data_IF_368824530935
#
_entry.id   IF_368824530935
#
_cell.length_a   1.000
_cell.length_b   1.000
_cell.length_c   1.000
_cell.angle_alpha   90.00
_cell.angle_beta   90.00
_cell.angle_gamma   90.00
#
_symmetry.space_group_name_H-M   'P 1'
#
loop_
_entity.id
_entity.type
_entity.pdbx_description
1 polymer ?
#
# COMPACT_ATOMS: atom_id res chain seq x y z
N UNK A 1 -68.27 -2.41 4.00
CA UNK A 1 -67.04 -1.75 3.91
C UNK A 1 -65.45 -2.19 4.46
N UNK A 2 -64.87 -2.58 3.54
CA UNK A 2 -63.43 -3.44 3.98
C UNK A 2 -62.53 -3.13 3.23
N UNK A 3 -61.85 -2.53 4.21
CA UNK A 3 -60.63 -1.94 4.01
C UNK A 3 -59.66 -2.71 2.93
N UNK A 4 -59.11 -2.20 1.88
CA UNK A 4 -57.74 -2.95 1.10
C UNK A 4 -56.44 -2.50 1.54
N UNK A 5 -55.67 -3.29 2.27
CA UNK A 5 -54.37 -3.58 2.24
C UNK A 5 -53.25 -3.17 1.35
N UNK A 6 -52.75 -1.64 1.86
CA UNK A 6 -51.43 -1.01 1.09
C UNK A 6 -50.41 -2.16 0.54
N UNK A 7 -50.08 -2.47 -0.41
CA UNK A 7 -48.95 -3.23 -1.42
C UNK A 7 -47.72 -2.93 -1.01
N UNK A 8 -47.03 -3.27 0.06
CA UNK A 8 -45.20 -3.15 0.54
C UNK A 8 -45.02 -4.37 -0.13
N UNK A 9 -43.83 -3.66 -1.25
CA UNK A 9 -43.40 -4.52 -1.98
C UNK A 9 -41.93 -4.83 -0.63
N UNK A 10 -42.18 -6.56 -0.45
CA UNK A 10 -40.60 -6.88 0.49
C UNK A 10 -39.31 -6.57 -0.22
N UNK A 11 -38.36 -6.02 0.23
CA UNK A 11 -37.11 -5.51 -0.20
C UNK A 11 -36.32 -6.74 -0.05
N UNK A 12 -35.89 -7.73 -1.09
CA UNK A 12 -35.13 -9.08 -1.17
C UNK A 12 -33.82 -8.98 -0.85
N UNK A 13 -33.53 -8.34 0.12
CA UNK A 13 -32.22 -8.72 0.55
C UNK A 13 -31.77 -8.96 2.22
N UNK A 14 -32.57 -10.09 2.91
CA UNK A 14 -31.66 -10.22 4.25
C UNK A 14 -31.28 -11.65 4.54
N UNK A 15 -30.81 -12.27 3.55
CA UNK A 15 -30.18 -14.46 3.70
C UNK A 15 -28.79 -13.95 3.43
N UNK A 16 -28.14 -13.98 2.43
CA UNK A 16 -26.85 -13.55 1.90
C UNK A 16 -25.99 -12.75 3.11
N UNK A 17 -26.82 -11.31 3.29
CA UNK A 17 -25.30 -10.21 4.17
C UNK A 17 -25.48 -10.93 5.44
N UNK A 18 -25.99 -11.75 6.30
CA UNK A 18 -26.64 -11.72 7.63
C UNK A 18 -25.41 -13.70 7.48
N UNK A 19 -25.44 -14.46 6.31
CA UNK A 19 -24.79 -15.74 6.41
C UNK A 19 -23.22 -15.26 5.65
N UNK A 20 -22.97 -14.40 5.48
CA UNK A 20 -21.22 -13.64 5.34
C UNK A 20 -20.99 -13.19 6.07
N UNK A 21 -21.91 -12.43 7.16
CA UNK A 21 -21.71 -11.61 8.32
C UNK A 21 -21.44 -12.60 9.67
N UNK A 22 -21.90 -13.75 9.56
CA UNK A 22 -21.81 -15.17 10.60
C UNK A 22 -20.87 -16.03 10.07
N UNK A 23 -20.35 -16.17 8.85
CA UNK A 23 -19.19 -16.66 8.02
C UNK A 23 -17.67 -15.82 8.51
N UNK A 24 -17.88 -14.37 8.67
CA UNK A 24 -16.96 -13.85 9.01
C UNK A 24 -16.50 -13.99 10.26
N UNK A 25 -17.77 -13.37 10.89
CA UNK A 25 -17.64 -14.07 12.49
C UNK A 25 -17.57 -15.13 13.43
N UNK A 26 -17.51 -16.08 12.91
CA UNK A 26 -17.13 -17.22 13.37
C UNK A 26 -15.46 -17.75 12.52
N UNK A 27 -15.42 -16.94 11.39
CA UNK A 27 -13.75 -17.46 10.75
C UNK A 27 -13.14 -16.47 11.49
N UNK A 28 -13.25 -15.28 12.03
CA UNK A 28 -12.47 -14.16 13.15
C UNK A 28 -12.38 -14.70 14.68
N UNK A 29 -13.43 -15.50 15.09
CA UNK A 29 -13.35 -16.39 16.34
C UNK A 29 -12.28 -17.50 16.04
N UNK A 30 -12.17 -18.38 15.42
CA UNK A 30 -11.06 -19.14 14.99
C UNK A 30 -9.66 -18.88 14.60
N UNK A 31 -9.85 -17.63 13.80
CA UNK A 31 -8.62 -16.65 13.89
C UNK A 31 -7.52 -16.33 14.74
N UNK A 32 -8.49 -15.82 15.82
CA UNK A 32 -8.18 -15.17 16.77
C UNK A 32 -7.76 -16.62 18.04
N UNK A 33 -8.03 -17.24 17.63
CA UNK A 33 -7.86 -18.27 18.48
C UNK A 33 -6.34 -19.44 18.22
N UNK A 34 -6.58 -19.05 16.65
CA UNK A 34 -5.78 -19.92 16.21
C UNK A 34 -3.80 -19.00 16.34
N UNK A 35 -3.99 -17.90 15.91
CA UNK A 35 -2.88 -16.82 16.15
C UNK A 35 -2.40 -16.39 17.50
N UNK A 36 -3.27 -16.65 18.89
CA UNK A 36 -2.68 -16.94 20.12
C UNK A 36 -1.77 -18.03 20.83
N UNK A 37 -1.92 -19.17 19.58
CA UNK A 37 -1.16 -20.24 19.91
C UNK A 37 0.29 -20.24 18.87
N UNK A 38 -0.17 -20.08 17.47
CA UNK A 38 1.11 -20.26 16.78
C UNK A 38 1.88 -18.58 17.35
N UNK A 39 1.56 -17.98 17.74
CA UNK A 39 2.76 -16.90 18.12
C UNK A 39 3.60 -16.90 18.91
N UNK A 40 3.17 -18.26 20.23
CA UNK A 40 3.33 -18.78 21.04
C UNK A 40 4.52 -20.12 20.65
N UNK A 41 4.24 -21.00 19.74
CA UNK A 41 5.03 -21.59 18.96
C UNK A 41 6.33 -21.06 18.22
N UNK A 42 5.92 -20.16 17.53
CA UNK A 42 7.32 -19.57 16.89
C UNK A 42 8.07 -18.67 17.85
N UNK A 43 7.43 -18.56 18.94
CA UNK A 43 8.12 -18.08 20.00
C UNK A 43 8.98 -19.08 20.40
N UNK A 44 8.77 -20.27 20.71
CA UNK A 44 9.19 -21.58 21.44
C UNK A 44 10.59 -22.63 20.26
N UNK A 45 10.56 -21.31 18.83
CA UNK A 45 11.01 -22.68 17.99
C UNK A 45 12.65 -21.82 17.57
N UNK A 46 12.51 -20.74 18.44
CA UNK A 46 13.98 -19.68 18.37
C UNK A 46 14.71 -20.17 19.16
N UNK A 47 14.32 -21.10 20.43
CA UNK A 47 14.98 -21.16 21.59
C UNK A 47 15.99 -22.63 21.11
N UNK A 48 15.75 -23.60 20.43
CA UNK A 48 16.78 -25.03 20.48
C UNK A 48 17.22 -25.58 18.90
N UNK A 49 19.08 -24.81 19.08
CA UNK A 49 20.08 -25.70 18.53
C UNK A 49 19.91 -25.25 16.86
N UNK A 50 21.66 -25.22 16.62
CA UNK A 50 22.89 -25.28 17.04
C UNK A 50 23.48 -25.07 15.54
N UNK A 51 25.01 -24.48 15.98
CA UNK A 51 25.50 -23.19 15.69
C UNK A 51 26.59 -23.39 14.77
N UNK A 52 26.67 -23.58 13.14
CA UNK A 52 27.25 -23.08 12.51
C UNK A 52 27.94 -23.64 11.16
N UNK A 53 26.17 -24.30 10.58
CA UNK A 53 25.73 -23.77 9.37
C UNK A 53 24.46 -22.57 9.62
N UNK A 54 23.84 -22.58 10.81
CA UNK A 54 23.01 -21.70 11.10
C UNK A 54 23.52 -20.08 10.92
N UNK A 55 24.54 -19.70 10.72
CA UNK A 55 24.82 -18.15 10.95
C UNK A 55 24.74 -17.16 9.50
N UNK A 56 24.58 -18.68 8.72
CA UNK A 56 24.58 -17.59 7.09
C UNK A 56 22.69 -17.89 6.70
N UNK A 57 21.85 -18.90 7.31
CA UNK A 57 20.52 -18.78 7.57
C UNK A 57 19.93 -17.46 8.92
N UNK A 58 20.95 -17.64 10.24
CA UNK A 58 20.25 -16.63 10.22
C UNK A 58 20.62 -15.10 10.16
N UNK A 59 21.42 -15.03 9.16
CA UNK A 59 21.95 -13.96 8.96
C UNK A 59 20.83 -13.46 7.53
N UNK A 60 20.61 -14.16 6.88
CA UNK A 60 19.74 -14.25 5.47
C UNK A 60 17.91 -13.91 6.21
N UNK A 61 17.59 -14.94 7.18
CA UNK A 61 16.28 -14.70 7.96
C UNK A 61 16.15 -13.35 8.43
N UNK A 62 17.36 -12.96 9.22
CA UNK A 62 16.88 -11.34 9.67
C UNK A 62 17.18 -10.74 8.62
N UNK A 63 18.07 -10.75 7.49
CA UNK A 63 17.87 -9.74 6.60
C UNK A 63 16.84 -9.70 6.00
N UNK A 64 15.63 -10.79 5.55
CA UNK A 64 14.67 -10.91 5.33
C UNK A 64 13.80 -10.56 6.22
N UNK A 65 13.69 -10.41 7.45
CA UNK A 65 12.54 -9.93 8.61
C UNK A 65 12.78 -8.52 8.76
N UNK A 66 13.52 -7.76 7.99
CA UNK A 66 14.17 -6.21 8.57
C UNK A 66 13.92 -6.22 7.01
N UNK A 67 14.10 -6.32 6.07
CA UNK A 67 13.96 -5.78 4.61
C UNK A 67 12.17 -6.05 4.02
N UNK A 68 11.30 -7.09 4.92
CA UNK A 68 10.34 -7.25 4.54
C UNK A 68 9.38 -6.16 4.59
N UNK A 69 9.85 -5.64 6.20
CA UNK A 69 8.93 -4.26 6.24
C UNK A 69 9.35 -3.18 5.85
N UNK A 70 10.23 -2.68 5.29
CA UNK A 70 10.92 -1.99 4.85
C UNK A 70 10.49 -1.75 3.45
N UNK A 71 10.36 -2.82 2.66
CA UNK A 71 9.91 -2.75 1.19
C UNK A 71 8.29 -2.48 1.43
N UNK A 72 7.53 -3.13 2.05
CA UNK A 72 5.81 -2.65 2.83
C UNK A 72 6.04 -1.20 2.63
N UNK A 73 6.66 -0.57 3.26
CA UNK A 73 6.45 0.76 3.92
C UNK A 73 6.57 1.20 2.60
N UNK A 74 7.90 1.30 2.03
CA UNK A 74 8.09 1.32 0.62
C UNK A 74 7.44 1.54 -0.58
N UNK A 75 6.73 0.56 -0.46
CA UNK A 75 5.56 -0.13 -1.72
C UNK A 75 4.25 1.32 -0.88
N UNK A 76 3.90 1.30 -0.25
CA UNK A 76 3.02 1.92 0.27
C UNK A 76 3.39 3.63 -0.07
N UNK A 77 4.51 4.16 0.46
CA UNK A 77 5.21 5.40 0.14
C UNK A 77 4.49 5.47 -1.31
N UNK A 78 5.14 4.60 -2.15
CA UNK A 78 5.04 4.66 -3.70
C UNK A 78 3.69 4.85 -4.25
N UNK A 79 2.74 3.88 -3.62
CA UNK A 79 1.38 4.13 -3.72
C UNK A 79 0.53 5.44 -3.19
N UNK A 80 0.87 5.83 -2.12
CA UNK A 80 0.39 6.84 -1.86
C UNK A 80 1.33 8.29 -2.00
N UNK A 81 2.39 8.05 -2.33
CA UNK A 81 2.89 9.48 -3.42
C UNK A 81 2.03 9.60 -4.66
N UNK A 82 1.86 8.33 -5.33
CA UNK A 82 1.47 8.20 -6.21
C UNK A 82 -0.30 9.02 -6.60
N UNK A 83 -1.08 9.03 -5.15
CA UNK A 83 -2.54 8.91 -5.38
C UNK A 83 -1.99 10.74 -4.42
N UNK A 84 -1.11 11.19 -3.62
CA UNK A 84 -1.08 12.57 -3.33
C UNK A 84 -0.71 13.77 -4.57
N UNK A 85 0.47 12.95 -5.13
CA UNK A 85 0.97 14.15 -6.38
C UNK A 85 -0.37 13.64 -7.51
N UNK A 86 -1.00 12.83 -7.53
CA UNK A 86 -2.15 13.20 -8.60
C UNK A 86 -3.51 14.00 -8.12
N UNK A 87 -3.42 14.42 -6.57
CA UNK A 87 -4.57 14.72 -5.86
C UNK A 87 -4.30 15.86 -6.11
N UNK A 88 -3.16 16.95 -6.15
CA UNK A 88 -2.72 18.39 -6.59
C UNK A 88 -2.39 18.51 -7.77
N UNK A 89 -3.14 19.13 -7.89
CA UNK A 89 -3.72 19.68 -9.27
C UNK A 89 -2.05 20.95 -9.36
N UNK A 90 -1.59 21.25 -11.05
CA UNK A 90 -0.92 22.41 -11.38
C UNK A 90 -1.38 24.00 -10.55
N UNK A 91 -2.83 24.32 -11.33
CA UNK A 91 -3.45 25.26 -10.83
C UNK A 91 -3.57 25.62 -8.98
N UNK A 92 -3.89 24.71 -8.48
CA UNK A 92 -4.11 24.29 -7.22
C UNK A 92 -2.85 25.13 -6.04
N UNK A 93 -1.62 24.13 -6.81
CA UNK A 93 -0.46 24.31 -6.02
C UNK A 93 0.11 25.95 -6.60
N UNK A 94 0.24 26.28 -8.01
CA UNK A 94 0.46 27.41 -8.25
C UNK A 94 -0.76 28.46 -7.35
N UNK A 95 -1.83 28.25 -7.40
CA UNK A 95 -2.83 29.32 -6.54
C UNK A 95 -2.22 29.15 -4.64
N UNK A 96 -1.60 28.10 -4.45
CA UNK A 96 -1.07 27.52 -3.29
C UNK A 96 0.05 28.71 -2.95
N UNK A 97 1.16 28.73 -4.18
CA UNK A 97 2.15 29.47 -3.95
C UNK A 97 1.88 30.82 -3.86
N UNK A 98 1.21 31.20 -4.33
CA UNK A 98 1.21 33.06 -4.01
C UNK A 98 0.06 33.36 -3.11
N UNK A 99 -1.13 32.24 -2.79
CA UNK A 99 -1.93 32.92 -1.49
C UNK A 99 -2.06 32.07 -0.67
N UNK A 100 -1.10 30.85 -0.18
CA UNK A 100 -0.79 30.09 0.66
C UNK A 100 -0.59 30.31 1.87
N UNK A 101 -0.46 29.74 3.35
CA UNK A 101 0.19 30.17 4.23
C UNK A 101 1.85 30.41 4.10
N UNK A 102 2.71 30.77 5.01
CA UNK A 102 4.08 30.79 4.80
C UNK A 102 4.71 29.55 4.75
N UNK A 103 4.40 28.24 4.82
CA UNK A 103 4.57 26.56 4.66
C UNK A 103 4.28 26.03 3.49
N UNK A 104 2.88 26.43 3.40
CA UNK A 104 2.18 25.92 1.79
C UNK A 104 2.75 26.74 1.19
N UNK A 105 3.24 27.49 0.66
CA UNK A 105 3.80 28.50 -0.54
C UNK A 105 5.25 27.79 -0.56
N UNK A 106 6.19 27.20 0.51
CA UNK A 106 7.10 26.37 0.47
C UNK A 106 6.93 24.96 0.11
N UNK A 107 6.05 24.64 -0.05
CA UNK A 107 6.03 23.17 -0.06
C UNK A 107 5.23 23.44 -1.58
N UNK A 108 4.61 24.05 -1.93
CA UNK A 108 3.90 23.93 -3.27
C UNK A 108 5.16 24.33 -4.41
N UNK A 109 5.88 25.40 -4.09
CA UNK A 109 7.32 25.87 -4.76
C UNK A 109 7.93 24.84 -5.42
N UNK A 110 7.98 23.45 -3.88
CA UNK A 110 8.72 22.07 -4.02
C UNK A 110 8.53 21.06 -4.74
N UNK A 111 6.75 21.02 -5.28
CA UNK A 111 5.97 20.52 -5.71
C UNK A 111 5.81 20.68 -7.13
N UNK A 112 5.53 22.26 -7.77
CA UNK A 112 5.28 22.35 -8.67
C UNK A 112 6.38 22.03 -9.87
N UNK A 113 7.62 22.32 -9.49
CA UNK A 113 8.10 21.71 -10.59
C UNK A 113 8.05 20.29 -11.03
N UNK A 114 7.87 19.02 -9.83
CA UNK A 114 7.89 17.60 -10.22
C UNK A 114 6.74 17.45 -11.06
N UNK A 115 6.11 18.23 -10.30
CA UNK A 115 4.19 17.87 -11.15
C UNK A 115 4.39 18.69 -12.85
N UNK A 116 5.00 19.32 -12.56
CA UNK A 116 4.55 19.96 -14.39
C UNK A 116 5.31 18.73 -15.67
N UNK A 117 6.01 17.72 -14.97
CA UNK A 117 5.63 16.43 -16.20
C UNK A 117 4.79 15.61 -15.87
N UNK A 118 3.72 15.85 -15.40
CA UNK A 118 2.83 14.80 -14.29
C UNK A 118 2.54 13.12 -15.12
N UNK A 119 2.45 13.28 -16.61
CA UNK A 119 2.50 12.33 -16.82
C UNK A 119 3.79 11.23 -16.87
N UNK A 120 4.95 11.95 -16.71
CA UNK A 120 6.44 10.91 -16.48
C UNK A 120 6.25 10.99 -15.15
N UNK A 121 6.08 11.77 -14.27
CA UNK A 121 5.71 11.34 -13.33
C UNK A 121 4.73 9.87 -12.34
N UNK A 122 3.55 10.11 -13.34
CA UNK A 122 2.53 9.46 -12.63
C UNK A 122 3.09 7.78 -13.49
N UNK A 123 3.93 7.76 -14.64
CA UNK A 123 4.65 6.67 -15.02
C UNK A 123 5.60 5.68 -14.38
N UNK A 124 6.51 6.99 -13.80
CA UNK A 124 7.37 6.54 -12.42
C UNK A 124 7.22 5.98 -11.51
N UNK A 125 6.19 6.14 -10.99
CA UNK A 125 5.75 6.40 -9.50
C UNK A 125 5.16 5.44 -9.38
N UNK A 126 3.68 4.41 -10.90
CA UNK A 126 3.29 3.64 -10.85
C UNK A 126 4.10 2.16 -11.54
N UNK A 127 5.32 2.45 -12.06
CA UNK A 127 6.32 1.61 -12.20
C UNK A 127 6.82 1.00 -10.70
N UNK A 128 7.22 1.57 -10.68
CA UNK A 128 8.48 1.81 -9.25
C UNK A 128 7.05 0.81 -8.00
N UNK A 129 5.71 1.69 -8.29
CA UNK A 129 5.04 0.76 -7.35
C UNK A 129 4.69 -0.75 -7.43
N UNK A 130 4.19 -1.02 -8.77
CA UNK A 130 4.31 -2.06 -9.16
C UNK A 130 5.88 -3.26 -9.19
N UNK A 131 6.49 -2.53 -9.89
CA UNK A 131 8.12 -3.44 -9.32
C UNK A 131 8.15 -4.00 -7.73
N UNK A 132 7.87 -2.66 -6.37
CA UNK A 132 7.75 -3.84 -4.98
C UNK A 132 6.70 -4.56 -4.97
N UNK A 133 5.84 -3.94 -5.44
CA UNK A 133 4.43 -5.00 -5.22
C UNK A 133 4.64 -6.57 -5.48
N UNK A 134 5.47 -6.64 -6.92
CA UNK A 134 5.72 -7.88 -7.56
C UNK A 134 6.87 -8.50 -7.05
N UNK A 135 7.97 -7.76 -6.56
CA UNK A 135 9.12 -8.75 -5.73
C UNK A 135 8.84 -8.48 -4.18
N UNK A 136 7.56 -7.93 -3.81
CA UNK A 136 7.58 -8.17 -2.44
C UNK A 136 7.19 -9.89 -1.72
N UNK A 137 6.06 -10.16 -2.65
CA UNK A 137 5.95 -11.72 -2.25
C UNK A 137 6.81 -12.81 -3.03
N UNK A 138 7.54 -11.97 -3.58
CA UNK A 138 8.82 -13.05 -3.75
C UNK A 138 9.91 -12.96 -3.36
N UNK A 139 10.16 -12.62 -2.54
CA UNK A 139 11.13 -11.91 -1.53
C UNK A 139 10.84 -12.97 0.07
N UNK A 140 9.58 -12.42 -0.04
CA UNK A 140 8.87 -12.98 1.08
C UNK A 140 8.30 -14.25 1.28
N UNK A 141 8.51 -14.88 0.41
CA UNK A 141 7.93 -16.93 -0.11
C UNK A 141 8.83 -17.42 0.92
N UNK A 142 9.79 -17.33 1.33
CA UNK A 142 10.64 -18.14 1.96
C UNK A 142 10.40 -18.09 3.58
N UNK A 143 9.92 -16.74 4.12
CA UNK A 143 9.65 -16.30 5.45
C UNK A 143 8.69 -16.72 5.78
N UNK A 144 7.79 -16.86 5.12
CA UNK A 144 5.80 -16.84 5.23
C UNK A 144 5.30 -17.98 5.95
N UNK A 145 5.69 -19.03 5.54
CA UNK A 145 5.34 -20.83 5.74
C UNK A 145 4.23 -21.26 5.25
N UNK A 146 4.62 -22.36 4.48
CA UNK A 146 3.54 -22.59 3.87
C UNK A 146 2.13 -22.86 4.59
N UNK A 147 1.31 -22.41 3.68
CA UNK A 147 -0.53 -22.86 3.95
C UNK A 147 -1.45 -21.93 3.74
N UNK A 148 -2.49 -22.21 3.25
CA UNK A 148 -3.37 -21.41 2.37
C UNK A 148 -3.80 -20.16 3.50
N UNK A 149 -4.04 -20.43 4.49
CA UNK A 149 -4.42 -19.64 5.93
C UNK A 149 -3.46 -18.69 6.15
N UNK A 150 -1.85 -19.56 6.37
CA UNK A 150 -0.82 -17.89 6.75
C UNK A 150 -1.24 -17.17 5.62
N UNK A 151 -0.61 -17.53 3.80
CA UNK A 151 -0.92 -16.94 2.92
C UNK A 151 -2.25 -15.71 2.94
N UNK A 152 -3.01 -15.91 3.26
CA UNK A 152 -4.30 -15.05 3.02
C UNK A 152 -4.04 -14.00 4.50
N UNK A 153 -3.93 -14.62 5.39
CA UNK A 153 -3.99 -13.34 6.51
C UNK A 153 -2.74 -12.60 6.44
N UNK A 154 -1.48 -13.09 6.17
CA UNK A 154 -0.44 -12.46 5.57
C UNK A 154 -0.66 -11.33 4.23
N UNK A 155 -1.27 -11.33 3.31
CA UNK A 155 -2.25 -10.76 2.38
C UNK A 155 -2.86 -10.04 3.26
N UNK A 156 -4.09 -9.74 3.93
CA UNK A 156 -4.57 -9.09 4.49
C UNK A 156 -4.06 -8.09 5.06
N UNK A 157 -2.81 -8.62 5.98
CA UNK A 157 -2.18 -7.95 7.04
C UNK A 157 -1.10 -6.79 5.92
N UNK A 158 -0.69 -7.05 5.10
CA UNK A 158 0.31 -6.20 3.79
C UNK A 158 -0.64 -5.32 3.42
N UNK A 159 -1.52 -5.71 2.89
CA UNK A 159 -2.95 -4.77 2.05
C UNK A 159 -3.58 -3.70 2.79
N UNK A 160 -3.58 -3.77 4.21
CA UNK A 160 -3.96 -2.65 5.22
C UNK A 160 -2.79 -2.10 5.43
N UNK A 161 -1.50 -2.61 6.08
CA UNK A 161 -0.58 -1.50 6.30
C UNK A 161 -0.03 -1.15 5.15
N UNK A 162 0.74 -1.63 3.88
CA UNK A 162 1.13 -1.14 2.93
C UNK A 162 0.42 -0.28 2.15
N UNK A 163 -0.99 -0.87 1.69
CA UNK A 163 -1.77 -0.08 1.05
C UNK A 163 -2.66 0.90 1.14
N UNK A 164 -3.26 0.61 2.19
CA UNK A 164 -4.42 1.60 2.83
C UNK A 164 -4.35 2.10 3.85
N UNK A 165 -3.14 1.79 4.75
CA UNK A 165 -3.16 3.33 5.49
C UNK A 165 -2.17 4.21 5.09
N UNK A 166 -1.00 3.71 4.15
CA UNK A 166 -0.29 4.93 3.50
C UNK A 166 -0.80 5.62 2.67
N UNK A 167 -1.55 5.09 2.04
CA UNK A 167 -2.76 5.44 0.69
C UNK A 167 -3.35 6.99 1.70
N UNK A 168 -4.12 6.50 2.37
CA UNK A 168 -4.70 7.46 3.48
C UNK A 168 -4.32 8.69 4.11
N UNK A 169 -2.91 8.11 4.69
CA UNK A 169 -2.26 9.44 5.06
C UNK A 169 -1.38 10.17 4.10
N UNK A 170 -1.22 10.12 2.58
CA UNK A 170 -0.72 10.75 1.46
C UNK A 170 -2.14 11.17 0.82
N UNK A 171 -3.14 11.28 0.99
CA UNK A 171 -4.08 11.67 0.58
C UNK A 171 -4.57 12.82 1.59
N UNK A 172 -4.53 12.51 2.73
CA UNK A 172 -5.24 13.81 3.62
C UNK A 172 -3.67 14.87 3.92
N UNK A 173 -2.51 14.35 3.83
CA UNK A 173 -1.41 15.18 4.17
C UNK A 173 -0.63 15.11 3.08
N UNK A 174 -1.02 15.41 2.16
CA UNK A 174 -0.54 14.99 -0.07
C UNK A 174 0.30 16.28 0.11
N UNK A 175 -0.53 17.50 0.46
CA UNK A 175 0.86 18.98 0.03
C UNK A 175 2.21 18.42 1.37
N UNK A 176 2.33 18.43 2.30
CA UNK A 176 3.38 18.59 3.27
C UNK A 176 4.11 16.96 2.73
N UNK A 177 3.65 15.74 2.50
CA UNK A 177 4.43 14.91 2.85
C UNK A 177 5.04 14.38 1.54
N UNK A 178 4.21 15.28 -0.27
CA UNK A 178 4.56 15.42 -1.01
C UNK A 178 5.97 16.48 -0.99
N UNK A 179 5.80 17.59 -0.48
CA UNK A 179 7.18 18.73 -0.09
C UNK A 179 8.07 18.01 0.46
N UNK A 180 8.16 17.04 1.13
CA UNK A 180 8.99 16.14 1.99
C UNK A 180 9.45 15.26 1.04
N UNK A 181 8.71 14.58 0.70
CA UNK A 181 9.82 13.22 -0.29
C UNK A 181 9.65 13.78 -1.93
N UNK A 182 9.63 15.28 -2.48
CA UNK A 182 9.69 15.71 -3.58
C UNK A 182 11.38 15.62 -3.94
N UNK A 183 12.31 15.26 -2.88
CA UNK A 183 13.62 14.92 -3.04
C UNK A 183 14.05 13.87 -3.72
N UNK A 184 13.12 12.85 -2.76
CA UNK A 184 12.97 11.70 -2.94
C UNK A 184 12.20 10.99 -4.51
N UNK A 185 11.37 11.70 -4.43
CA UNK A 185 10.72 11.36 -6.21
C UNK A 185 11.61 11.80 -7.03
N UNK A 186 12.26 13.25 -7.25
CA UNK A 186 13.37 13.64 -8.30
C UNK A 186 13.82 12.40 -8.63
N UNK A 187 14.90 12.07 -7.42
CA UNK A 187 15.79 10.84 -7.58
C UNK A 187 15.15 9.37 -8.36
N UNK A 188 14.05 9.03 -7.85
CA UNK A 188 13.47 8.08 -8.65
C UNK A 188 13.09 8.14 -9.90
N UNK A 189 12.43 9.34 -10.43
CA UNK A 189 12.41 10.05 -12.20
C UNK A 189 13.90 10.08 -12.33
N UNK A 190 15.00 10.02 -11.73
CA UNK A 190 16.00 9.85 -12.65
C UNK A 190 16.40 8.91 -13.02
N UNK A 191 16.29 8.06 -11.91
CA UNK A 191 16.93 6.76 -11.88
C UNK A 191 15.70 5.71 -12.82
N UNK A 192 14.08 6.03 -12.70
CA UNK A 192 13.40 4.63 -13.40
C UNK A 192 12.94 5.75 -14.58
N UNK A 193 12.97 7.00 -14.43
CA UNK A 193 12.42 7.63 -15.56
C UNK A 193 13.17 7.62 -16.85
N UNK A 194 14.30 7.32 -16.85
CA UNK A 194 15.30 6.45 -17.86
C UNK A 194 14.62 5.48 -18.97
N UNK A 195 14.02 4.71 -17.81
CA UNK A 195 13.46 3.59 -18.15
C UNK A 195 11.88 3.90 -18.41
N UNK A 196 11.19 4.78 -18.02
CA UNK A 196 9.76 5.34 -17.68
C UNK A 196 9.85 5.78 -19.38
N UNK A 197 10.74 6.78 -19.58
CA UNK A 197 10.75 7.47 -20.66
C UNK A 197 9.81 7.13 -22.41
N UNK A 198 10.48 5.83 -22.55
CA UNK A 198 9.76 5.52 -23.64
C UNK A 198 8.54 4.98 -23.44
N UNK A 199 8.68 4.10 -22.44
CA UNK A 199 6.79 3.65 -21.92
C UNK A 199 5.94 5.20 -21.95
N UNK A 200 6.23 5.95 -21.66
CA UNK A 200 5.53 7.41 -21.94
C UNK A 200 5.35 8.03 -22.87
N UNK A 201 6.46 7.75 -23.48
CA UNK A 201 6.45 8.06 -25.01
C UNK A 201 5.25 7.45 -25.97
N UNK A 202 5.08 6.06 -25.93
CA UNK A 202 4.44 5.18 -25.94
C UNK A 202 2.99 5.50 -25.74
N UNK A 203 2.77 5.58 -24.39
CA UNK A 203 1.24 6.12 -24.15
C UNK A 203 0.85 7.22 -24.94
N UNK A 204 1.99 8.42 -24.92
CA UNK A 204 1.62 9.47 -25.79
C UNK A 204 1.51 9.46 -27.06
N UNK A 205 1.78 8.29 -27.56
CA UNK A 205 1.31 7.88 -28.97
C UNK A 205 0.06 7.44 -29.51
N UNK A 206 -0.23 6.55 -28.43
CA UNK A 206 -1.69 5.59 -28.57
C UNK A 206 -2.44 6.83 -28.15
N UNK A 207 -2.64 7.73 -27.16
CA UNK A 207 -3.40 8.35 -26.57
C UNK A 207 -3.44 9.76 -27.32
#
# INVERSE_FOLDING_TARGET
>A
MVPTPINHAPNRYPRLTYSLLSLATHGLGKLAGYSRQDATGYMHSFVKREPEAERENKAQFIVFAVLIPVLVLLSGLFAGLTLGYMSLDETQLHVLSISGTPQQRKYAEKILPIRKNGHLLLITLLLANMIVNEALPVISEPVLGGGVVSVVASTVLIVIFSEIIPQSLCTRYGLAIGAQMAWFVRILIFTIGIVSWPVAKFMEIIL
#
